data_IF_071907486424
#
_entry.id   IF_071907486424
#
_cell.length_a   1.000
_cell.length_b   1.000
_cell.length_c   1.000
_cell.angle_alpha   90.00
_cell.angle_beta   90.00
_cell.angle_gamma   90.00
#
_symmetry.space_group_name_H-M   'P 1'
#
loop_
_entity.id
_entity.type
_entity.pdbx_description
1 polymer ?
#
# COMPACT_ATOMS: atom_id res chain seq x y z
N UNK A 1 -15.21 -0.18 23.65
CA UNK A 1 -15.60 -1.26 22.99
C UNK A 1 -15.45 -2.40 24.03
N UNK A 2 -16.16 -3.48 23.78
CA UNK A 2 -15.78 -4.45 24.82
C UNK A 2 -14.36 -5.28 24.20
N UNK A 3 -13.28 -5.59 24.97
CA UNK A 3 -12.01 -6.21 24.32
C UNK A 3 -12.71 -7.75 23.62
N UNK A 4 -12.42 -7.50 22.40
CA UNK A 4 -12.70 -9.10 21.37
C UNK A 4 -13.83 -8.35 20.58
N UNK A 5 -14.46 -7.42 20.76
CA UNK A 5 -15.16 -7.14 19.28
C UNK A 5 -14.97 -7.21 18.07
N UNK A 6 -15.59 -7.49 16.95
CA UNK A 6 -15.21 -7.09 15.60
C UNK A 6 -15.04 -5.81 15.06
N UNK A 7 -13.89 -5.36 14.63
CA UNK A 7 -13.20 -3.78 14.01
C UNK A 7 -14.22 -3.55 12.82
N UNK A 8 -14.36 -2.22 11.93
CA UNK A 8 -14.96 -1.95 10.96
C UNK A 8 -13.31 -1.91 9.65
N UNK A 9 -13.57 -2.73 8.89
CA UNK A 9 -12.20 -2.69 7.54
C UNK A 9 -12.40 -2.13 6.96
N UNK A 10 -10.80 -1.10 6.74
CA UNK A 10 -11.13 0.00 5.35
C UNK A 10 -10.17 -0.68 4.72
N UNK A 11 -10.57 -0.74 3.52
CA UNK A 11 -9.08 -1.21 2.25
C UNK A 11 -8.96 0.25 1.66
N UNK A 12 -7.72 0.48 1.83
CA UNK A 12 -7.38 1.59 1.14
C UNK A 12 -6.08 1.19 -0.45
N UNK A 13 -5.99 1.74 -1.30
CA UNK A 13 -6.02 2.11 -2.53
C UNK A 13 -4.77 3.39 -2.85
N UNK A 14 -3.59 3.40 -3.01
CA UNK A 14 -3.34 4.77 -3.42
C UNK A 14 -3.55 5.62 -4.40
N UNK A 15 -2.92 6.53 -4.73
CA UNK A 15 -2.86 7.12 -6.04
C UNK A 15 -2.21 7.09 -6.82
N UNK A 16 -2.07 6.88 -8.21
CA UNK A 16 -1.28 6.34 -9.55
C UNK A 16 -0.17 6.95 -9.10
N UNK A 17 0.84 6.04 -9.00
CA UNK A 17 2.36 6.81 -8.85
C UNK A 17 3.00 6.48 -7.79
N UNK A 18 2.29 6.61 -6.24
CA UNK A 18 2.52 7.07 -5.24
C UNK A 18 2.49 5.64 -4.38
N UNK A 19 3.92 5.53 -3.64
CA UNK A 19 3.61 4.12 -2.43
C UNK A 19 2.45 4.69 -1.56
N UNK A 20 1.95 3.53 -0.91
CA UNK A 20 1.36 3.69 0.09
C UNK A 20 1.57 4.21 1.26
N UNK A 21 2.76 4.24 1.72
CA UNK A 21 3.33 5.26 3.02
C UNK A 21 3.06 6.42 3.12
N UNK A 22 3.06 7.17 1.45
CA UNK A 22 2.63 8.52 1.54
C UNK A 22 1.20 8.83 2.20
N UNK A 23 0.62 8.20 2.15
CA UNK A 23 -1.18 8.03 2.88
C UNK A 23 -0.74 7.65 4.57
N UNK A 24 0.12 7.22 5.09
CA UNK A 24 0.22 6.93 6.45
C UNK A 24 -0.65 8.01 7.71
N UNK A 25 -0.64 9.48 7.27
CA UNK A 25 -1.47 9.69 8.55
C UNK A 25 -2.62 9.94 8.33
N UNK A 26 -3.21 9.70 7.14
CA UNK A 26 -4.82 9.26 6.94
C UNK A 26 -5.17 8.12 7.82
N UNK A 27 -4.49 6.87 7.06
CA UNK A 27 -4.15 5.24 7.38
C UNK A 27 -4.43 5.48 9.08
N UNK A 28 -3.39 5.97 9.64
CA UNK A 28 -2.98 6.18 11.46
C UNK A 28 -4.52 6.96 11.97
N UNK A 29 -4.87 8.18 11.53
CA UNK A 29 -6.51 8.85 11.97
C UNK A 29 -7.28 7.46 12.05
N UNK A 30 -7.72 7.02 10.78
CA UNK A 30 -8.44 5.75 10.84
C UNK A 30 -8.61 4.77 11.76
N UNK A 31 -7.62 4.17 11.99
CA UNK A 31 -6.44 3.38 13.08
C UNK A 31 -6.92 3.80 14.39
N UNK A 32 -6.28 4.92 14.64
CA UNK A 32 -7.13 5.60 15.93
C UNK A 32 -8.21 5.83 16.54
N UNK A 33 -9.05 5.94 15.74
CA UNK A 33 -10.61 5.50 15.66
C UNK A 33 -11.34 4.15 15.61
N UNK A 34 -10.65 3.40 15.90
CA UNK A 34 -10.55 1.61 16.28
C UNK A 34 -11.19 1.03 14.30
N UNK A 35 -10.77 1.79 13.28
CA UNK A 35 -10.84 0.56 12.12
C UNK A 35 -9.03 -0.27 12.20
N UNK A 36 -9.34 -1.31 11.65
CA UNK A 36 -8.24 -2.33 10.83
C UNK A 36 -8.07 -1.52 9.11
N UNK A 37 -7.06 -0.98 9.30
CA UNK A 37 -6.83 0.03 7.60
C UNK A 37 -5.69 -1.56 7.33
N UNK A 38 -6.47 -2.23 6.10
CA UNK A 38 -6.08 -2.69 4.93
C UNK A 38 -5.28 -1.87 3.99
N UNK A 39 -3.98 -1.43 3.54
CA UNK A 39 -3.59 -0.49 2.44
C UNK A 39 -2.79 -2.08 1.62
N UNK A 40 -2.76 -1.41 0.31
CA UNK A 40 -1.67 -2.50 -0.63
C UNK A 40 -1.13 -1.43 -1.78
N UNK A 41 0.10 -2.07 -2.17
CA UNK A 41 0.77 -1.76 -3.31
C UNK A 41 0.25 -1.68 -4.42
N UNK A 42 0.31 -1.07 -5.72
CA UNK A 42 0.48 -1.11 -6.74
C UNK A 42 1.48 -1.88 -7.44
N UNK A 43 1.98 -2.70 -7.73
CA UNK A 43 3.49 -3.09 -8.48
C UNK A 43 3.53 -3.01 -9.59
N UNK A 44 4.07 -2.29 -10.28
CA UNK A 44 4.60 -2.00 -11.40
C UNK A 44 3.88 -0.35 -11.80
N UNK A 45 2.93 0.50 -10.70
CA UNK A 45 2.50 1.44 -10.81
C UNK A 45 3.03 2.67 -9.87
N UNK A 46 3.16 1.88 -8.45
CA UNK A 46 3.92 2.91 -7.11
C UNK A 46 5.64 3.43 -7.80
N UNK A 47 5.95 3.95 -7.22
CA UNK A 47 7.38 4.39 -7.13
C UNK A 47 8.31 3.24 -6.99
N UNK A 48 7.46 2.77 -6.27
CA UNK A 48 8.57 1.85 -5.64
C UNK A 48 7.60 0.95 -4.68
N UNK A 49 7.81 -0.74 -4.61
CA UNK A 49 7.10 -1.52 -3.96
C UNK A 49 8.57 -2.54 -3.86
N UNK A 50 8.67 -3.03 -2.28
CA UNK A 50 9.19 -3.66 -1.78
C UNK A 50 8.65 -4.66 -1.27
N UNK A 51 9.42 -6.14 -1.64
CA UNK A 51 8.98 -7.60 -1.78
C UNK A 51 9.83 -8.00 -0.62
N UNK A 52 9.30 -9.05 0.37
CA UNK A 52 10.32 -9.76 0.68
C UNK A 52 11.41 -10.75 0.30
N UNK A 53 12.67 -10.47 1.35
CA UNK A 53 13.90 -10.59 0.73
C UNK A 53 14.33 -9.33 -0.19
N UNK A 54 14.01 -8.24 -0.06
CA UNK A 54 14.73 -6.73 -0.90
C UNK A 54 14.57 -6.67 -2.04
N UNK A 55 13.86 -7.70 -2.43
CA UNK A 55 13.09 -7.28 -4.28
C UNK A 55 12.39 -6.34 -4.47
N UNK A 56 13.03 -5.35 -5.14
CA UNK A 56 12.49 -4.33 -5.24
C UNK A 56 11.79 -3.97 -6.56
N UNK A 57 10.30 -3.54 -7.01
CA UNK A 57 10.03 -3.01 -8.18
C UNK A 57 9.38 -2.14 -8.35
N UNK A 58 10.05 -1.63 -9.57
CA UNK A 58 9.14 0.34 -9.85
C UNK A 58 7.93 0.25 -10.59
N UNK A 59 7.85 1.48 -10.57
CA UNK A 59 6.82 1.88 -11.87
C UNK A 59 7.63 1.83 -13.26
N UNK A 60 6.38 1.17 -13.74
CA UNK A 60 6.60 0.83 -15.81
C UNK A 60 6.29 2.24 -16.24
N UNK A 61 7.18 3.16 -16.61
CA UNK A 61 6.77 4.01 -17.39
C UNK A 61 6.61 3.16 -18.79
N UNK A 62 5.82 3.92 -19.78
CA UNK A 62 5.07 3.53 -21.06
C UNK A 62 6.62 3.13 -21.89
N UNK A 63 7.54 3.81 -21.53
CA UNK A 63 9.34 4.00 -22.13
C UNK A 63 10.03 2.90 -22.41
N UNK A 64 9.77 1.92 -21.52
CA UNK A 64 10.79 0.76 -20.95
C UNK A 64 11.47 0.54 -20.15
N UNK A 65 10.95 0.36 -19.15
CA UNK A 65 11.44 -0.67 -17.98
C UNK A 65 11.73 -1.71 -18.07
N UNK A 66 12.63 -2.22 -17.38
CA UNK A 66 13.76 -3.65 -17.37
C UNK A 66 12.51 -4.30 -17.92
N UNK A 67 12.95 -5.66 -18.26
CA UNK A 67 12.24 -6.35 -18.66
C UNK A 67 11.18 -7.59 -16.88
N UNK A 68 10.05 -7.38 -17.08
CA UNK A 68 9.26 -8.30 -15.69
C UNK A 68 9.81 -9.60 -15.64
N UNK A 69 10.95 -9.80 -14.27
CA UNK A 69 11.33 -11.32 -13.83
C UNK A 69 9.23 -12.26 -13.87
N UNK A 70 9.59 -13.04 -15.02
CA UNK A 70 9.09 -14.52 -14.72
C UNK A 70 8.64 -15.09 -13.86
#
# INVERSE_FOLDING_TARGET
>A
MAPGAPKPVALFSPGFGYPRETYTAIIDDLASRGHVVVSLSHTYESAAVEFPGGRLELAVSGDGGPPHPR
#
